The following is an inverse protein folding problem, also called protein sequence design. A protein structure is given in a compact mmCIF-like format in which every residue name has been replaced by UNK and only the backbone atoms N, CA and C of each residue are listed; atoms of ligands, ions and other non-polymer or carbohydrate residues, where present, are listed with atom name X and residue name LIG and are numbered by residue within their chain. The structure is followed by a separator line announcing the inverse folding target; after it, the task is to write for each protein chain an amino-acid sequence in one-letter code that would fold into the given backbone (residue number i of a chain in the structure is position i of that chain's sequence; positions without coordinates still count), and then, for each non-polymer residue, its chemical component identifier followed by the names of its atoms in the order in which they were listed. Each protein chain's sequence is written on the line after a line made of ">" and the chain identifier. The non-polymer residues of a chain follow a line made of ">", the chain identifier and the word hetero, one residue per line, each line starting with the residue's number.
data_IF_901873848111
#
_entry.id   IF_901873848111
#
_cell.length_a   1.000
_cell.length_b   1.000
_cell.length_c   1.000
_cell.angle_alpha   90.00
_cell.angle_beta   90.00
_cell.angle_gamma   90.00
#
_symmetry.space_group_name_H-M   'P 1'
#
loop_
_entity.id
_entity.type
_entity.pdbx_description
1 polymer ?
#
# COMPACT_ATOMS: atom_id res chain seq x y z
N UNK A 1 -2.00 7.82 29.52
CA UNK A 1 -2.45 7.16 28.54
C UNK A 1 -2.91 8.60 28.01
N UNK A 2 -2.09 8.87 26.80
CA UNK A 2 -3.23 9.88 26.21
C UNK A 2 -4.21 9.20 25.11
N UNK A 3 -5.28 10.01 25.32
CA UNK A 3 -6.60 9.13 24.22
C UNK A 3 -6.17 10.08 22.68
N UNK A 4 -6.55 9.10 21.89
CA UNK A 4 -6.56 9.54 20.63
C UNK A 4 -8.62 10.20 20.66
N UNK A 5 -8.86 11.21 20.24
CA UNK A 5 -9.88 11.90 20.05
C UNK A 5 -10.51 11.14 18.83
N UNK A 6 -11.82 10.64 19.12
CA UNK A 6 -12.67 9.45 17.85
C UNK A 6 -13.21 11.13 16.96
N UNK A 7 -12.47 10.22 15.86
CA UNK A 7 -12.89 10.58 14.54
C UNK A 7 -14.83 10.43 14.42
N UNK A 8 -15.89 11.50 14.26
CA UNK A 8 -17.13 11.08 14.13
C UNK A 8 -17.39 10.68 12.82
N UNK A 9 -18.53 9.78 12.80
CA UNK A 9 -19.55 9.51 11.40
C UNK A 9 -19.67 10.24 11.04
N UNK A 10 -19.10 11.40 9.94
CA UNK A 10 -19.47 12.33 8.98
C UNK A 10 -20.80 11.68 8.14
N UNK A 11 -21.13 10.34 8.30
CA UNK A 11 -22.28 10.13 7.34
C UNK A 11 -22.18 10.86 5.64
N UNK A 12 -21.04 11.04 5.01
CA UNK A 12 -20.59 12.05 3.69
C UNK A 12 -20.81 10.94 2.61
N UNK A 13 -21.01 10.76 1.19
CA UNK A 13 -20.59 10.22 0.13
C UNK A 13 -18.63 10.34 -0.66
N UNK A 14 -18.97 9.54 -1.10
CA UNK A 14 -17.67 9.71 -1.37
C UNK A 14 -16.75 11.29 -1.88
N UNK A 15 -17.92 11.70 -2.92
CA UNK A 15 -18.14 13.14 -3.82
C UNK A 15 -18.20 14.59 -2.90
N UNK A 16 -18.23 14.08 -0.95
CA UNK A 16 -18.63 15.20 -0.57
C UNK A 16 -17.28 15.62 0.01
N UNK A 17 -16.37 15.54 0.16
CA UNK A 17 -15.11 15.23 0.39
C UNK A 17 -14.83 16.90 1.34
N UNK A 18 -15.17 17.98 0.66
CA UNK A 18 -15.69 19.07 1.55
C UNK A 18 -16.45 19.40 2.56
N UNK A 19 -16.95 18.33 2.64
CA UNK A 19 -17.47 18.16 3.88
C UNK A 19 -16.72 17.87 5.45
N UNK A 20 -15.31 17.38 4.80
CA UNK A 20 -14.27 17.20 5.87
C UNK A 20 -13.41 18.17 6.22
N UNK A 21 -13.94 18.89 5.49
CA UNK A 21 -13.15 20.75 5.91
C UNK A 21 -13.08 21.41 7.16
N UNK A 22 -14.45 21.10 7.73
CA UNK A 22 -14.86 21.39 9.09
C UNK A 22 -14.50 20.23 9.99
N UNK A 23 -13.99 19.03 9.85
CA UNK A 23 -13.60 18.43 11.03
C UNK A 23 -12.22 18.67 11.19
N UNK A 24 -11.87 18.96 12.03
CA UNK A 24 -10.21 19.84 12.52
C UNK A 24 -9.67 18.69 12.78
N UNK A 25 -9.77 16.92 13.39
CA UNK A 25 -9.32 15.73 13.46
C UNK A 25 -8.35 15.30 11.79
N UNK A 26 -9.08 15.95 11.00
CA UNK A 26 -8.65 15.39 9.41
C UNK A 26 -8.15 16.70 8.59
N UNK A 27 -7.32 17.80 9.44
CA UNK A 27 -6.54 18.90 9.00
C UNK A 27 -5.52 18.10 8.44
N UNK A 28 -4.54 17.62 8.55
CA UNK A 28 -3.41 16.77 8.39
C UNK A 28 -3.69 15.66 6.96
N UNK A 29 -4.61 15.04 7.42
CA UNK A 29 -4.86 14.38 6.09
C UNK A 29 -5.37 15.12 5.10
N UNK A 30 -6.05 16.23 5.09
CA UNK A 30 -6.43 17.05 3.68
C UNK A 30 -5.01 17.61 2.64
N UNK A 31 -4.28 18.28 4.19
CA UNK A 31 -2.89 19.05 3.55
C UNK A 31 -1.80 17.56 2.68
N UNK A 32 -2.20 16.54 3.22
CA UNK A 32 -1.51 15.67 2.45
C UNK A 32 -1.90 14.95 1.23
N UNK A 33 -2.96 14.66 1.48
CA UNK A 33 -3.88 13.98 0.61
C UNK A 33 -4.20 15.31 -0.91
N UNK A 34 -4.79 16.44 -0.57
CA UNK A 34 -4.68 17.69 -1.47
C UNK A 34 -3.23 17.84 -2.62
N UNK A 35 -2.00 17.41 -1.95
CA UNK A 35 -0.88 17.06 -2.83
C UNK A 35 -0.75 16.37 -3.58
N UNK A 36 -1.00 14.59 -2.67
CA UNK A 36 -0.50 13.00 -3.43
C UNK A 36 -1.82 12.98 -3.81
N UNK A 37 -3.43 12.76 -3.48
CA UNK A 37 -3.96 12.25 -4.28
C UNK A 37 -5.02 12.94 -4.47
N UNK A 38 -4.61 13.80 -5.54
CA UNK A 38 -5.64 15.24 -5.92
C UNK A 38 -5.46 15.13 -7.33
N UNK A 39 -6.41 14.75 -8.04
CA UNK A 39 -6.66 14.94 -9.70
C UNK A 39 -6.65 16.78 -9.77
N UNK A 40 -5.77 16.85 -11.46
CA UNK A 40 -5.42 18.12 -12.01
C UNK A 40 -6.29 19.59 -10.96
N UNK A 41 -6.09 20.10 -10.26
CA UNK A 41 -6.89 21.29 -9.82
C UNK A 41 -7.60 21.07 -8.83
N UNK A 42 -8.72 19.69 -8.71
CA UNK A 42 -9.68 19.63 -7.80
C UNK A 42 -9.06 19.45 -6.58
N UNK A 43 -10.32 18.93 -5.42
CA UNK A 43 -10.27 18.89 -3.80
C UNK A 43 -10.11 17.59 -4.00
N UNK A 44 -8.82 16.82 -3.24
CA UNK A 44 -9.12 15.27 -2.89
C UNK A 44 -10.24 14.78 -2.36
N UNK A 45 -10.63 13.69 -3.38
CA UNK A 45 -11.51 13.20 -2.46
C UNK A 45 -11.22 11.94 -1.31
N UNK A 46 -10.19 11.69 -1.28
CA UNK A 46 -9.32 11.01 -0.54
C UNK A 46 -9.76 11.07 0.96
N UNK A 47 -10.03 12.15 1.87
CA UNK A 47 -10.64 12.14 2.89
C UNK A 47 -11.38 11.91 3.17
N UNK A 48 -13.15 11.84 2.41
CA UNK A 48 -14.32 11.22 2.61
C UNK A 48 -13.72 9.85 2.05
N UNK A 49 -13.18 9.23 1.57
CA UNK A 49 -13.14 7.93 1.19
C UNK A 49 -12.21 7.18 2.85
N UNK A 50 -11.31 7.98 2.79
CA UNK A 50 -10.68 7.75 4.19
C UNK A 50 -11.57 7.65 5.35
N UNK A 51 -12.54 8.44 5.68
CA UNK A 51 -13.35 8.39 6.68
C UNK A 51 -14.27 7.62 6.62
N UNK A 52 -14.74 7.02 5.53
CA UNK A 52 -15.82 6.09 5.15
C UNK A 52 -14.95 4.90 5.59
N UNK A 53 -13.54 4.73 5.27
CA UNK A 53 -12.81 3.29 5.27
C UNK A 53 -12.82 3.24 6.88
N UNK A 54 -12.75 3.96 7.87
CA UNK A 54 -12.23 4.60 8.81
C UNK A 54 -13.49 3.14 9.77
N UNK A 55 -14.77 4.26 9.78
CA UNK A 55 -15.74 3.88 9.95
C UNK A 55 -16.19 2.77 9.93
N UNK A 56 -16.13 2.59 8.21
CA UNK A 56 -16.31 0.81 7.97
C UNK A 56 -15.77 -0.42 8.75
N UNK A 57 -14.57 -0.13 8.81
CA UNK A 57 -13.43 -0.91 9.76
C UNK A 57 -14.09 -0.98 11.13
N UNK A 58 -14.73 -0.03 11.63
CA UNK A 58 -14.92 -0.16 13.11
C UNK A 58 -16.51 -0.94 13.32
N UNK A 59 -17.01 -0.75 12.58
CA UNK A 59 -18.39 -1.34 12.50
C UNK A 59 -18.74 -3.25 12.26
N UNK A 60 -19.60 -2.98 12.57
CA UNK A 60 -19.96 -4.84 12.13
C UNK A 60 -20.59 -4.96 10.81
N UNK A 61 -20.45 -6.00 9.79
CA UNK A 61 -21.36 -6.02 8.68
C UNK A 61 -22.13 -5.61 8.12
N UNK A 62 -23.61 -5.82 9.51
CA UNK A 62 -25.18 -5.37 9.38
C UNK A 62 -25.28 -4.02 9.86
N UNK A 63 -24.21 -3.22 10.49
CA UNK A 63 -24.13 -2.03 10.87
C UNK A 63 -23.86 -1.13 10.42
N UNK A 64 -22.88 -1.67 8.70
CA UNK A 64 -22.28 -0.88 8.24
C UNK A 64 -23.44 -0.97 6.86
N UNK A 65 -24.53 -2.21 6.60
CA UNK A 65 -24.92 -2.28 5.76
C UNK A 65 -26.34 -1.10 6.20
N UNK A 66 -26.47 -0.90 7.52
CA UNK A 66 -28.06 0.32 8.03
C UNK A 66 -26.95 1.52 7.35
N UNK A 67 -25.90 1.70 7.99
CA UNK A 67 -24.97 3.02 7.76
C UNK A 67 -24.91 3.28 6.34
N UNK A 68 -25.10 2.72 5.28
CA UNK A 68 -25.02 2.71 4.08
C UNK A 68 -26.31 3.05 3.56
N UNK A 69 -27.11 1.85 3.96
CA UNK A 69 -28.63 3.00 3.81
C UNK A 69 -29.47 4.22 4.21
N UNK A 70 -29.10 4.47 5.30
CA UNK A 70 -28.91 6.13 5.92
C UNK A 70 -28.27 7.24 4.89
N UNK A 71 -26.92 6.58 4.27
CA UNK A 71 -26.33 7.30 3.23
C UNK A 71 -27.19 7.20 2.09
N UNK A 72 -28.26 6.79 1.69
CA UNK A 72 -28.55 6.30 0.05
C UNK A 72 -27.82 5.24 -0.51
N UNK A 73 -26.53 4.47 -0.07
CA UNK A 73 -25.91 3.58 -0.77
C UNK A 73 -26.52 2.43 -0.64
N UNK A 74 -26.84 1.68 -1.68
CA UNK A 74 -27.80 0.06 -1.84
C UNK A 74 -26.18 -0.92 -1.84
N UNK A 75 -25.82 -1.20 -0.67
CA UNK A 75 -24.76 -2.43 -0.54
C UNK A 75 -25.52 -3.57 0.14
N UNK A 76 -25.25 -4.87 -0.04
CA UNK A 76 -25.36 -5.79 0.40
C UNK A 76 -24.99 -6.17 1.76
N UNK A 77 -25.18 -7.66 2.37
CA UNK A 77 -23.96 -8.11 3.47
C UNK A 77 -22.84 -8.84 2.80
N UNK A 78 -23.38 -9.42 1.68
CA UNK A 78 -22.56 -10.19 0.96
C UNK A 78 -21.03 -9.29 0.69
N UNK A 79 -21.12 -8.34 0.47
CA UNK A 79 -20.27 -7.24 -0.05
C UNK A 79 -19.33 -6.66 0.94
N UNK A 80 -19.42 -6.58 2.33
CA UNK A 80 -19.05 -6.43 3.51
C UNK A 80 -18.20 -8.31 4.40
N UNK A 81 -18.54 -9.19 3.44
CA UNK A 81 -18.13 -10.76 3.93
C UNK A 81 -17.05 -10.85 2.89
N UNK A 82 -17.52 -10.70 1.65
CA UNK A 82 -16.34 -10.98 0.14
C UNK A 82 -15.05 -11.12 0.97
N UNK A 83 -14.44 -12.26 0.10
CA UNK A 83 -12.74 -12.81 0.47
C UNK A 83 -11.90 -11.34 0.20
N UNK A 84 -12.44 -10.68 -0.81
CA UNK A 84 -11.69 -9.32 -0.89
C UNK A 84 -11.80 -8.17 -0.21
N UNK A 85 -12.96 -7.99 1.18
CA UNK A 85 -13.15 -7.19 1.50
C UNK A 85 -12.04 -6.80 2.63
N UNK A 86 -11.31 -5.93 2.28
CA UNK A 86 -9.96 -5.48 3.42
C UNK A 86 -10.76 -4.12 4.05
N UNK A 87 -10.37 -4.32 5.38
CA UNK A 87 -10.38 -3.92 6.83
C UNK A 87 -9.19 -2.71 7.06
N UNK A 88 -9.38 -1.53 7.20
CA UNK A 88 -8.21 -0.89 7.48
C UNK A 88 -7.23 -1.58 8.97
N UNK A 89 -5.74 -1.49 8.60
CA UNK A 89 -5.21 -2.13 9.37
C UNK A 89 -4.93 -0.78 10.67
N UNK A 90 -5.39 -1.20 11.99
CA UNK A 90 -5.18 -0.37 12.78
C UNK A 90 -4.17 -0.89 13.96
N UNK A 91 -3.80 -2.03 13.71
CA UNK A 91 -2.74 -3.24 14.61
C UNK A 91 -1.33 -2.25 15.22
N UNK A 92 -1.35 -1.05 15.10
CA UNK A 92 0.06 -0.32 15.20
C UNK A 92 -0.82 0.68 16.29
N UNK A 93 -1.86 0.98 16.52
CA UNK A 93 -2.32 1.49 17.20
C UNK A 93 -1.88 1.87 18.67
N UNK A 94 -1.54 1.13 19.58
CA UNK A 94 -0.87 1.03 20.60
C UNK A 94 0.97 0.83 20.55
N UNK A 95 1.08 0.55 19.58
CA UNK A 95 3.16 1.12 19.19
C UNK A 95 2.64 2.45 19.30
N UNK A 96 2.37 3.12 18.53
CA UNK A 96 2.51 4.22 18.23
C UNK A 96 1.89 5.31 19.79
N UNK A 97 1.03 4.79 20.50
CA UNK A 97 0.76 5.68 21.60
C UNK A 97 1.81 5.21 22.77
N UNK A 98 2.42 4.09 22.95
CA UNK A 98 3.22 4.13 23.90
C UNK A 98 4.96 4.08 23.62
N UNK A 99 5.02 4.50 22.53
CA UNK A 99 6.56 4.78 21.82
C UNK A 99 6.79 5.93 22.44
N UNK A 100 7.69 5.72 23.75
CA UNK A 100 7.95 7.34 24.64
C UNK A 100 8.92 8.47 23.76
N UNK A 101 9.43 7.56 22.92
CA UNK A 101 10.55 8.44 21.80
C UNK A 101 9.94 9.54 20.54
N UNK A 102 8.98 8.77 20.32
CA UNK A 102 8.00 9.25 19.15
C UNK A 102 6.95 10.60 19.96
N UNK A 103 6.47 10.26 20.97
CA UNK A 103 5.88 10.80 21.50
C UNK A 103 6.48 12.17 21.91
N UNK A 104 7.66 11.78 22.30
CA UNK A 104 8.58 13.36 22.62
C UNK A 104 8.67 14.13 21.25
N UNK A 105 9.19 13.39 20.30
CA UNK A 105 9.41 13.73 18.94
C UNK A 105 7.91 14.47 18.57
N UNK A 106 6.74 14.04 18.59
CA UNK A 106 5.86 14.67 18.42
C UNK A 106 5.37 16.02 19.44
N UNK A 107 5.70 16.06 20.25
CA UNK A 107 5.68 17.17 20.92
C UNK A 107 6.74 18.44 21.02
N UNK A 108 7.25 17.92 20.66
CA UNK A 108 8.67 18.91 19.91
C UNK A 108 8.52 19.46 19.07
N UNK A 109 8.01 18.90 17.47
CA UNK A 109 7.19 19.45 16.71
C UNK A 109 6.27 20.51 16.77
N UNK A 110 5.56 20.34 18.10
CA UNK A 110 4.16 20.77 18.36
C UNK A 110 3.29 20.31 17.52
N UNK A 111 2.80 19.11 17.29
CA UNK A 111 2.02 18.32 16.54
C UNK A 111 0.90 17.92 17.43
N UNK A 112 -0.21 17.62 16.87
CA UNK A 112 -1.49 17.41 17.66
C UNK A 112 -1.15 15.56 17.44
N UNK A 113 -1.48 15.24 18.27
CA UNK A 113 -1.26 13.47 18.44
C UNK A 113 -2.58 13.02 17.84
N UNK A 114 -3.97 13.03 17.75
CA UNK A 114 -5.08 12.70 17.35
C UNK A 114 -4.88 12.65 15.63
N UNK A 115 -4.76 14.14 15.41
CA UNK A 115 -4.71 14.26 13.95
C UNK A 115 -3.40 13.98 13.23
N UNK A 116 -2.09 13.56 13.82
CA UNK A 116 -1.19 12.84 13.48
C UNK A 116 -1.40 11.52 13.41
N UNK A 117 -2.42 10.68 14.25
CA UNK A 117 -2.52 9.21 14.61
C UNK A 117 -3.65 9.24 12.79
N UNK A 118 -4.25 10.10 12.73
CA UNK A 118 -5.49 9.56 11.39
C UNK A 118 -4.27 9.99 10.02
N UNK A 119 -3.66 10.85 10.36
CA UNK A 119 -2.82 11.16 8.85
C UNK A 119 -1.93 10.14 8.90
N UNK A 120 -1.26 8.79 10.31
CA UNK A 120 -0.20 8.09 9.90
C UNK A 120 -1.02 6.89 9.55
N UNK A 121 -2.37 6.69 9.58
CA UNK A 121 -3.24 5.57 9.19
C UNK A 121 -3.70 6.05 7.95
N UNK A 122 -3.87 7.37 7.61
CA UNK A 122 -4.39 7.42 6.32
C UNK A 122 -2.96 7.27 5.30
N UNK A 123 -2.20 7.65 5.38
CA UNK A 123 -0.40 7.20 4.57
C UNK A 123 -0.17 5.62 4.28
N UNK A 124 -0.54 4.77 5.60
CA UNK A 124 -0.56 3.41 5.46
C UNK A 124 -1.56 2.95 4.92
N UNK A 125 -2.62 3.33 5.31
CA UNK A 125 -3.74 2.61 4.49
C UNK A 125 -3.91 2.77 3.04
N UNK A 126 -3.58 4.02 2.11
CA UNK A 126 -3.49 4.78 1.29
C UNK A 126 -2.32 3.64 0.28
N UNK A 127 -0.94 3.63 1.01
CA UNK A 127 0.26 2.74 0.81
C UNK A 127 -0.29 1.66 0.58
N UNK A 128 -0.75 1.10 1.48
CA UNK A 128 -1.37 -0.37 1.00
C UNK A 128 -2.92 -0.98 0.43
N UNK A 129 -3.02 0.06 -0.46
CA UNK A 129 -4.24 -0.22 -1.24
C UNK A 129 -3.58 -0.02 -2.53
N UNK A 130 -1.92 0.27 -2.62
CA UNK A 130 -1.55 0.07 -4.06
C UNK A 130 -0.98 -1.70 -3.82
N UNK A 131 -1.05 -2.11 -2.82
CA UNK A 131 -0.64 -3.49 -2.55
C UNK A 131 -2.19 -4.44 -2.65
N UNK A 132 -2.86 -4.21 -3.48
CA UNK A 132 -3.90 -4.76 -4.13
C UNK A 132 -3.69 -4.51 -5.89
N UNK A 133 -2.95 -4.26 -6.36
CA UNK A 133 -3.13 -4.15 -8.00
C UNK A 133 -4.69 -4.79 -8.19
N UNK A 134 -5.97 -5.22 -8.79
CA UNK A 134 -6.71 -5.76 -9.43
C UNK A 134 -5.42 -6.61 -10.22
N UNK A 135 -5.67 -8.00 -9.72
CA UNK A 135 -5.20 -9.20 -10.12
C UNK A 135 -4.48 -8.39 -11.84
N UNK A 136 -3.03 -8.45 -11.99
CA UNK A 136 -2.44 -8.53 -13.27
C UNK A 136 -3.41 -10.38 -13.49
N UNK A 137 -3.60 -9.88 -14.88
CA UNK A 137 -4.61 -11.71 -15.10
C UNK A 137 -3.21 -11.96 -15.55
N UNK A 138 -3.00 -13.36 -15.41
CA UNK A 138 -1.79 -14.55 -15.69
C UNK A 138 -1.48 -13.89 -16.46
N UNK A 139 -2.19 -13.78 -17.64
CA UNK A 139 -2.00 -13.60 -19.40
C UNK A 139 -0.83 -12.13 -19.45
N UNK A 140 -0.78 -11.06 -18.80
CA UNK A 140 -0.49 -10.27 -18.58
C UNK A 140 1.16 -9.94 -17.73
N UNK A 141 0.98 -11.01 -16.53
CA UNK A 141 2.20 -11.60 -16.16
C UNK A 141 3.19 -12.36 -17.29
N UNK A 142 2.30 -13.39 -18.01
CA UNK A 142 3.40 -13.73 -19.30
C UNK A 142 3.97 -12.74 -19.86
N UNK A 143 2.69 -11.97 -20.43
CA UNK A 143 3.17 -11.23 -21.33
C UNK A 143 4.43 -10.35 -20.75
N UNK A 144 4.73 -9.98 -19.55
CA UNK A 144 5.63 -9.13 -18.85
C UNK A 144 7.07 -10.26 -19.05
N UNK A 145 6.62 -11.47 -19.02
CA UNK A 145 7.52 -12.40 -19.02
C UNK A 145 8.32 -12.66 -20.17
N UNK A 146 7.22 -12.40 -20.88
CA UNK A 146 8.19 -12.74 -22.82
C UNK A 146 8.69 -11.51 -23.05
N UNK A 147 8.32 -10.57 -22.99
CA UNK A 147 9.21 -9.10 -22.93
C UNK A 147 10.77 -9.23 -22.41
N UNK A 148 10.98 -9.36 -20.89
CA UNK A 148 11.50 -9.62 -20.60
C UNK A 148 12.63 -11.12 -21.36
N UNK A 149 12.27 -11.86 -22.16
CA UNK A 149 13.12 -12.68 -22.49
C UNK A 149 13.91 -12.39 -23.83
N UNK A 150 13.60 -11.27 -24.38
CA UNK A 150 13.31 -10.83 -26.10
C UNK A 150 14.87 -10.12 -25.40
N UNK A 151 15.20 -9.71 -24.21
CA UNK A 151 16.29 -9.13 -23.60
C UNK A 151 17.39 -9.55 -22.71
N UNK A 152 17.10 -11.27 -22.32
CA UNK A 152 17.62 -11.75 -21.31
C UNK A 152 18.99 -12.59 -22.39
N UNK A 153 20.24 -12.63 -21.49
CA UNK A 153 21.15 -13.51 -21.34
C UNK A 153 21.16 -14.79 -21.13
N UNK A 154 20.08 -15.46 -20.21
CA UNK A 154 20.13 -17.15 -19.75
C UNK A 154 18.64 -16.79 -19.25
N UNK A 155 18.41 -17.99 -18.51
CA UNK A 155 17.37 -18.50 -17.58
C UNK A 155 17.66 -19.03 -16.64
N UNK A 156 16.90 -18.99 -15.24
CA UNK A 156 17.72 -19.80 -14.44
C UNK A 156 15.76 -20.51 -13.46
N UNK A 157 15.78 -21.53 -13.93
CA UNK A 157 14.76 -22.16 -13.20
C UNK A 157 14.80 -23.06 -11.95
N UNK A 158 14.37 -22.09 -10.31
CA UNK A 158 14.82 -22.46 -9.24
C UNK A 158 13.53 -23.28 -8.75
N UNK A 159 13.71 -24.54 -8.55
CA UNK A 159 12.14 -25.54 -7.96
C UNK A 159 12.57 -25.18 -5.93
N UNK A 160 11.49 -24.53 -5.44
CA UNK A 160 11.18 -24.16 -4.67
C UNK A 160 10.78 -26.05 -3.55
N UNK A 161 11.32 -27.13 -3.86
CA UNK A 161 10.96 -28.09 -3.30
C UNK A 161 12.37 -28.54 -2.04
N UNK A 162 11.66 -29.20 -0.92
CA UNK A 162 12.86 -29.54 0.01
C UNK A 162 14.71 -29.30 -0.01
N UNK A 163 14.78 -29.88 -1.60
CA UNK A 163 15.84 -30.28 -1.90
C UNK A 163 16.50 -29.26 -2.75
N UNK A 164 15.67 -27.63 -3.45
CA UNK A 164 16.47 -26.53 -3.85
C UNK A 164 17.21 -27.30 -4.95
N UNK A 165 16.38 -27.66 -6.18
CA UNK A 165 17.36 -27.88 -7.51
C UNK A 165 16.79 -26.34 -8.54
N UNK A 166 18.19 -25.75 -9.08
CA UNK A 166 18.53 -25.03 -9.89
C UNK A 166 18.48 -25.89 -11.62
N UNK A 167 18.16 -25.15 -12.81
CA UNK A 167 18.05 -25.58 -14.07
C UNK A 167 18.52 -24.59 -14.97
N UNK A 168 19.41 -24.18 -15.40
CA UNK A 168 19.75 -22.94 -15.88
C UNK A 168 20.19 -22.94 -17.59
N UNK A 169 19.70 -22.36 -18.54
CA UNK A 169 20.50 -22.48 -19.38
C UNK A 169 20.43 -21.31 -20.59
N UNK A 170 21.65 -20.94 -20.82
CA UNK A 170 22.13 -19.64 -21.66
C UNK A 170 21.52 -19.95 -23.15
N UNK A 171 21.51 -20.88 -23.63
CA UNK A 171 20.93 -21.30 -25.11
C UNK A 171 20.21 -20.64 -25.72
N UNK A 172 20.16 -19.76 -26.73
CA UNK A 172 19.20 -19.16 -27.53
C UNK A 172 17.90 -19.53 -28.05
N UNK A 173 18.58 -20.56 -28.41
CA UNK A 173 17.75 -21.22 -29.05
C UNK A 173 16.39 -22.07 -28.26
N UNK A 174 17.18 -22.42 -27.00
CA UNK A 174 15.67 -22.97 -26.07
C UNK A 174 15.15 -21.91 -25.44
N UNK A 175 15.95 -20.47 -25.18
CA UNK A 175 14.89 -19.28 -24.58
C UNK A 175 13.88 -19.12 -25.76
N UNK A 176 14.40 -19.34 -27.23
CA UNK A 176 13.51 -18.66 -27.97
C UNK A 176 12.25 -19.21 -28.17
N UNK A 177 12.60 -20.64 -27.80
CA UNK A 177 11.59 -21.65 -27.69
C UNK A 177 10.58 -21.35 -26.58
N UNK A 178 10.54 -21.14 -25.12
CA UNK A 178 10.01 -20.48 -24.30
C UNK A 178 9.27 -19.61 -24.43
N UNK A 179 9.57 -18.41 -24.88
CA UNK A 179 9.26 -17.25 -25.78
C UNK A 179 8.22 -17.42 -26.75
N UNK A 180 8.32 -18.58 -27.57
CA UNK A 180 7.42 -18.92 -28.40
C UNK A 180 6.35 -19.71 -28.05
N UNK A 181 6.38 -20.41 -26.80
CA UNK A 181 5.49 -21.31 -26.56
C UNK A 181 4.29 -20.16 -25.59
N UNK A 182 4.90 -19.40 -24.83
CA UNK A 182 4.57 -18.35 -24.17
C UNK A 182 3.82 -17.28 -25.09
N UNK A 183 4.19 -17.11 -25.85
CA UNK A 183 3.53 -15.73 -27.16
C UNK A 183 2.01 -16.73 -27.50
N UNK A 184 2.41 -17.96 -28.02
CA UNK A 184 1.36 -18.73 -28.34
C UNK A 184 0.13 -18.79 -27.39
N UNK A 185 0.29 -19.17 -26.44
CA UNK A 185 -0.28 -19.54 -24.95
C UNK A 185 -1.32 -17.86 -24.57
N UNK A 186 -0.55 -16.40 -24.95
CA UNK A 186 -1.33 -15.46 -24.87
C UNK A 186 -2.29 -15.28 -25.94
N UNK A 187 -1.42 -15.41 -26.83
CA UNK A 187 -2.23 -15.13 -28.47
C UNK A 187 -3.41 -16.17 -28.20
N UNK A 188 -3.81 -17.45 -28.25
CA UNK A 188 -4.20 -18.61 -27.98
C UNK A 188 -5.53 -17.87 -26.93
N UNK A 189 -5.59 -17.34 -25.88
CA UNK A 189 -6.14 -17.38 -24.62
C UNK A 189 -6.87 -15.84 -25.06
N UNK A 190 -6.33 -14.88 -25.74
CA UNK A 190 -6.77 -13.80 -26.05
C UNK A 190 -7.93 -14.28 -27.27
N UNK A 191 -7.39 -14.70 -27.94
CA UNK A 191 -8.45 -15.22 -29.24
C UNK A 191 -9.46 -16.02 -28.57
N UNK A 192 -9.34 -16.93 -27.32
CA UNK A 192 -10.69 -17.44 -26.53
C UNK A 192 -11.58 -16.37 -25.73
N UNK A 193 -10.79 -15.42 -25.31
CA UNK A 193 -11.94 -14.27 -24.80
C UNK A 193 -12.81 -13.77 -25.45
N UNK A 194 -11.91 -13.19 -26.48
CA UNK A 194 -12.39 -12.20 -27.89
C UNK A 194 -13.12 -13.05 -28.57
N UNK A 195 -13.72 -14.05 -28.57
CA UNK A 195 -15.10 -15.01 -29.33
C UNK A 195 -16.32 -14.35 -29.06
N UNK A 196 -17.23 -14.06 -29.97
CA UNK A 196 -18.28 -13.99 -29.24
C UNK A 196 -18.96 -15.46 -29.15
N UNK A 197 -18.74 -15.93 -27.90
CA UNK A 197 -19.07 -17.32 -27.17
C UNK A 197 -20.07 -16.80 -26.04
N UNK A 198 -20.75 -18.06 -25.67
CA UNK A 198 -21.35 -18.20 -24.17
C UNK A 198 -19.52 -17.95 -22.86
N UNK A 199 -20.52 -17.95 -21.58
CA UNK A 199 -19.17 -18.04 -20.88
C UNK A 199 -18.92 -18.86 -20.43
N UNK A 200 -20.00 -20.44 -20.36
CA UNK A 200 -20.01 -21.68 -20.60
C UNK A 200 -18.90 -22.29 -21.35
N UNK A 201 -18.98 -22.12 -22.93
CA UNK A 201 -17.93 -22.74 -24.10
C UNK A 201 -16.80 -22.29 -23.80
N UNK A 202 -16.59 -20.84 -23.35
CA UNK A 202 -14.81 -19.84 -23.55
C UNK A 202 -14.94 -21.05 -22.26
N UNK A 203 -15.04 -21.19 -20.85
CA UNK A 203 -14.52 -21.74 -20.12
C UNK A 203 -14.29 -23.16 -20.28
N UNK A 204 -15.29 -24.24 -21.01
CA UNK A 204 -14.96 -25.36 -21.69
C UNK A 204 -13.99 -25.72 -22.75
N UNK A 205 -13.34 -24.10 -23.79
CA UNK A 205 -12.33 -24.18 -24.37
C UNK A 205 -11.22 -23.61 -23.69
N UNK A 206 -11.37 -23.25 -23.10
CA UNK A 206 -9.62 -22.67 -22.24
C UNK A 206 -9.35 -23.94 -21.00
N UNK A 207 -10.83 -24.96 -20.19
CA UNK A 207 -10.30 -26.15 -20.10
C UNK A 207 -9.96 -27.48 -21.13
N UNK A 208 -10.24 -26.99 -22.04
CA UNK A 208 -9.48 -27.94 -23.33
C UNK A 208 -8.13 -28.19 -23.88
N UNK A 209 -8.06 -27.07 -23.61
CA UNK A 209 -6.44 -26.39 -23.91
C UNK A 209 -5.21 -26.46 -22.93
N UNK A 210 -5.79 -26.99 -22.32
CA UNK A 210 -4.63 -27.55 -20.80
C UNK A 210 -4.81 -26.03 -19.63
N UNK A 211 -5.12 -25.47 -19.54
CA UNK A 211 -5.58 -24.20 -18.50
C UNK A 211 -5.96 -24.94 -17.52
N UNK A 212 -6.80 -25.87 -17.26
CA UNK A 212 -7.39 -26.24 -16.08
C UNK A 212 -5.81 -27.09 -15.59
N UNK A 213 -4.89 -28.20 -16.02
CA UNK A 213 -4.25 -28.53 -15.18
C UNK A 213 -2.94 -27.35 -14.94
N UNK A 214 -2.71 -26.00 -15.59
CA UNK A 214 -1.94 -25.18 -14.73
C UNK A 214 -2.74 -24.47 -13.62
N UNK A 215 -4.15 -24.24 -13.65
CA UNK A 215 -5.00 -23.65 -12.93
C UNK A 215 -5.18 -24.72 -11.66
N UNK A 216 -5.16 -26.08 -12.15
CA UNK A 216 -5.90 -26.57 -11.31
C UNK A 216 -4.50 -27.11 -10.14
N UNK A 217 -2.94 -27.29 -10.68
CA UNK A 217 -1.92 -28.20 -10.87
C UNK A 217 -0.96 -26.96 -11.34
N UNK A 218 -0.83 -25.87 -11.05
CA UNK A 218 -0.23 -24.29 -10.87
C UNK A 218 0.10 -24.68 -9.36
N UNK A 219 1.08 -25.48 -8.45
CA UNK A 219 1.19 -25.30 -7.45
C UNK A 219 2.64 -24.26 -7.69
N UNK A 220 1.64 -22.54 -7.35
CA UNK A 220 3.26 -21.76 -7.71
C UNK A 220 3.62 -21.46 -8.47
N UNK A 221 3.22 -20.51 -9.54
CA UNK A 221 3.46 -19.11 -9.87
C UNK A 221 3.20 -18.37 -8.97
N UNK A 222 3.51 -18.80 -7.21
CA UNK A 222 3.68 -17.56 -6.35
C UNK A 222 4.01 -16.43 -7.01
N UNK A 223 3.27 -15.50 -7.45
CA UNK A 223 3.45 -14.04 -7.22
C UNK A 223 3.13 -13.72 -6.19
N UNK A 224 2.96 -14.27 -5.22
CA UNK A 224 2.46 -13.26 -3.54
C UNK A 224 3.40 -12.96 -3.58
N UNK A 225 4.87 -12.83 -3.82
CA UNK A 225 6.27 -11.73 -3.64
C UNK A 225 5.97 -11.15 -4.40
N UNK A 226 5.41 -10.74 -5.39
CA UNK A 226 5.29 -9.49 -6.36
C UNK A 226 3.99 -8.47 -6.57
N UNK A 227 3.12 -8.85 -6.21
CA UNK A 227 2.01 -7.42 -6.02
C UNK A 227 1.50 -7.03 -4.96
N UNK A 228 2.56 -6.95 -4.05
CA UNK A 228 3.19 -6.23 -3.06
C UNK A 228 3.78 -4.81 -3.67
N UNK A 229 3.49 -3.98 -3.39
CA UNK A 229 5.06 -2.78 -3.41
C UNK A 229 5.94 -3.26 -3.06
N UNK A 230 7.15 -3.56 -3.25
CA UNK A 230 8.36 -4.11 -2.61
C UNK A 230 8.63 -3.33 -1.48
N UNK A 231 8.47 -3.57 -0.22
CA UNK A 231 9.10 -2.59 1.48
C UNK A 231 9.63 -1.35 1.58
N UNK A 232 10.49 -1.42 0.58
CA UNK A 232 11.55 -1.02 -0.18
C UNK A 232 10.86 0.72 -0.70
N UNK A 233 9.77 0.31 -1.41
CA UNK A 233 9.41 1.51 -2.28
C UNK A 233 8.40 2.10 -0.78
N UNK A 234 7.50 1.06 -0.74
CA UNK A 234 6.44 1.33 0.26
C UNK A 234 6.94 2.41 1.48
N UNK A 235 8.29 2.14 1.84
CA UNK A 235 8.78 3.23 2.59
C UNK A 235 9.25 4.43 2.64
N UNK A 236 9.67 4.48 1.06
CA UNK A 236 9.95 5.54 -0.24
C UNK A 236 8.95 6.51 0.08
N UNK A 237 7.61 6.10 -0.42
CA UNK A 237 6.54 6.65 -0.53
C UNK A 237 5.65 7.38 0.63
N UNK A 238 6.11 6.29 1.77
CA UNK A 238 5.33 7.26 3.13
C UNK A 238 6.70 7.74 3.64
N UNK A 239 7.83 7.57 2.94
CA UNK A 239 8.61 8.98 3.71
C UNK A 239 8.72 10.21 2.68
N UNK A 240 8.28 10.75 1.03
CA UNK A 240 8.27 11.25 0.80
C UNK A 240 6.93 12.22 1.41
N UNK A 241 5.62 11.13 1.26
CA UNK A 241 4.49 11.92 1.82
C UNK A 241 4.60 12.75 3.03
N UNK A 242 5.44 11.98 4.73
CA UNK A 242 5.86 12.52 5.70
C UNK A 242 6.68 13.65 5.50
N UNK A 243 7.85 13.76 4.31
CA UNK A 243 9.01 15.11 4.27
C UNK A 243 7.86 16.35 3.63
N UNK A 244 7.18 16.35 2.80
CA UNK A 244 6.01 17.21 2.52
C UNK A 244 5.46 17.62 3.37
N UNK A 245 4.69 17.16 5.13
CA UNK A 245 3.86 17.39 5.94
C UNK A 245 5.00 17.99 6.63
N UNK A 246 6.00 17.53 6.71
CA UNK A 246 7.14 18.11 7.75
C UNK A 246 7.96 19.04 6.73
N UNK A 247 7.33 19.83 5.88
CA UNK A 247 8.57 20.34 4.99
C UNK A 247 9.06 22.05 5.85
N UNK A 248 7.51 22.81 5.95
CA UNK A 248 7.77 23.85 6.90
C UNK A 248 7.63 23.83 8.39
N UNK A 249 7.86 22.61 8.85
CA UNK A 249 7.04 22.49 10.77
C UNK A 249 9.17 22.45 10.94
N UNK A 250 9.36 22.72 11.79
CA UNK A 250 10.40 22.81 13.23
C UNK A 250 10.53 22.42 14.30
N UNK A 251 11.20 21.78 14.47
CA UNK A 251 11.09 20.90 16.22
C UNK A 251 11.55 22.16 16.90
N UNK A 252 11.06 22.37 18.50
CA UNK A 252 11.50 23.01 19.55
C UNK A 252 11.99 22.59 20.93
N UNK A 253 13.03 22.35 20.91
CA UNK A 253 13.45 21.80 22.31
C UNK A 253 12.98 22.34 23.85
N UNK A 254 12.78 23.22 23.36
CA UNK A 254 12.20 24.49 24.42
C UNK A 254 10.73 23.72 25.02
N UNK A 255 10.10 23.31 24.08
CA UNK A 255 8.92 23.07 24.76
C UNK A 255 8.92 21.50 25.50
N UNK A 256 10.51 20.92 25.97
CA UNK A 256 10.39 19.96 26.69
C UNK A 256 12.00 19.92 27.64
N UNK A 257 11.94 21.84 27.91
CA UNK A 257 12.91 21.76 28.41
C UNK A 257 12.53 21.09 30.23
N UNK A 258 11.55 21.09 30.17
CA UNK A 258 10.71 20.54 31.76
C UNK A 258 10.89 19.20 32.29
N UNK A 259 11.30 18.14 31.07
CA UNK A 259 11.48 17.30 30.97
C UNK A 259 12.60 16.26 30.92
N UNK A 260 13.94 17.02 30.93
CA UNK A 260 15.36 16.77 30.70
C UNK A 260 15.57 15.51 29.67
N UNK A 261 14.51 15.28 28.60
CA UNK A 261 14.60 14.28 28.04
C UNK A 261 15.33 14.67 26.54
N UNK A 262 16.57 13.36 25.93
CA UNK A 262 16.66 13.64 25.01
C UNK A 262 16.14 13.42 23.83
N UNK A 263 15.40 14.31 22.99
CA UNK A 263 14.70 14.38 21.67
C UNK A 263 15.26 14.85 20.48
N UNK A 264 15.40 13.89 19.46
CA UNK A 264 15.94 14.30 18.00
C UNK A 264 15.03 15.25 17.81
N UNK A 265 15.79 16.05 17.07
CA UNK A 265 14.82 17.29 15.93
C UNK A 265 15.09 17.11 14.73
N UNK A 266 15.46 15.66 14.29
CA UNK A 266 16.12 15.48 13.17
C UNK A 266 14.67 15.10 12.12
N UNK A 267 13.60 15.68 11.19
CA UNK A 267 12.46 15.26 10.62
C UNK A 267 12.87 13.77 9.92
N UNK A 268 13.82 13.30 9.49
CA UNK A 268 14.57 12.47 8.84
C UNK A 268 14.53 11.01 10.33
N UNK A 269 14.35 11.31 11.32
CA UNK A 269 14.40 10.54 12.28
C UNK A 269 13.22 10.55 12.65
N UNK A 270 12.36 11.20 12.77
CA UNK A 270 11.00 11.20 12.63
C UNK A 270 10.00 10.53 11.82
N UNK A 271 10.11 10.60 10.96
CA UNK A 271 9.83 9.72 9.51
C UNK A 271 10.38 8.32 9.75
N UNK A 272 11.51 8.04 10.11
CA UNK A 272 12.12 6.68 10.48
C UNK A 272 11.38 6.47 11.44
N UNK A 273 10.98 6.42 13.15
CA UNK A 273 10.45 6.04 13.72
C UNK A 273 8.88 6.15 13.44
N UNK A 274 7.95 6.90 12.32
CA UNK A 274 7.02 6.52 12.00
C UNK A 274 7.19 5.58 10.95
N UNK A 275 7.94 4.90 10.23
CA UNK A 275 7.95 3.71 9.83
C UNK A 275 8.02 2.34 10.57
N UNK A 276 8.72 2.63 11.67
CA UNK A 276 8.98 1.72 12.48
C UNK A 276 7.74 1.41 13.12
N UNK A 277 6.80 2.15 13.83
CA UNK A 277 5.69 2.39 14.22
C UNK A 277 4.46 1.55 13.51
N UNK A 278 4.43 1.96 11.75
CA UNK A 278 3.32 1.02 11.23
C UNK A 278 4.07 -0.88 10.84
N UNK A 279 5.13 -1.06 11.43
CA UNK A 279 5.64 -1.95 11.10
C UNK A 279 6.59 -2.42 9.58
N UNK A 280 6.77 -1.34 8.81
CA UNK A 280 7.22 -1.67 7.84
C UNK A 280 8.72 -1.92 7.84
N UNK A 281 9.33 -1.77 8.91
CA UNK A 281 10.83 -1.52 9.18
C UNK A 281 10.97 -2.48 10.83
N UNK A 282 12.59 -3.03 11.25
CA UNK A 282 12.60 -2.90 12.43
C UNK A 282 12.47 -1.92 13.46
N UNK A 283 13.18 -2.23 14.46
CA UNK A 283 13.70 -1.16 16.27
C UNK A 283 15.26 -0.36 15.21
N UNK A 284 16.08 -0.58 14.35
CA UNK A 284 16.57 0.16 14.22
C UNK A 284 16.46 1.14 13.59
N UNK A 285 15.04 1.30 12.81
CA UNK A 285 14.60 2.48 12.83
C UNK A 285 13.73 3.48 13.90
N UNK A 286 14.10 2.63 14.57
CA UNK A 286 13.41 4.25 15.68
C UNK A 286 14.93 4.75 16.51
N UNK A 287 15.89 4.26 16.40
CA UNK A 287 16.99 4.43 16.73
C UNK A 287 18.05 5.23 15.83
N UNK A 288 18.80 6.43 16.74
CA UNK A 288 19.36 7.47 15.98
C UNK A 288 20.28 7.28 15.44
N UNK A 289 21.24 6.36 16.38
CA UNK A 289 22.69 5.92 16.51
C UNK A 289 22.56 4.31 16.69
N UNK A 290 23.64 3.76 15.93
CA UNK A 290 23.99 2.73 15.62
C UNK A 290 24.53 2.14 17.05
N UNK A 291 25.19 0.56 17.52
CA UNK A 291 26.08 -0.03 18.15
C UNK A 291 27.11 1.09 18.21
N UNK A 292 27.67 1.44 16.95
CA UNK A 292 29.11 2.24 16.90
C UNK A 292 29.08 3.50 17.32
N UNK A 293 28.22 4.40 17.80
CA UNK A 293 27.30 5.57 17.47
C UNK A 293 27.43 6.53 16.24
N UNK A 294 27.57 6.04 15.60
CA UNK A 294 27.33 6.53 14.01
C UNK A 294 25.82 6.91 13.65
N UNK A 295 25.67 7.87 13.26
CA UNK A 295 23.94 8.63 13.05
C UNK A 295 23.68 7.48 11.71
N UNK A 296 22.12 7.02 12.35
CA UNK A 296 21.94 6.30 10.98
C UNK A 296 21.43 6.95 10.39
N UNK A 297 21.56 6.46 8.50
CA UNK A 297 21.42 6.93 7.95
C UNK A 297 20.23 5.96 6.38
N UNK A 298 19.92 5.03 6.79
CA UNK A 298 19.31 4.16 6.13
C UNK A 298 17.96 4.41 5.47
N UNK A 299 17.28 5.14 5.85
CA UNK A 299 16.11 6.10 5.23
C UNK A 299 16.59 7.11 4.24
N UNK A 300 17.65 7.85 4.73
CA UNK A 300 18.54 8.65 3.41
C UNK A 300 18.91 8.16 2.30
N UNK A 301 19.83 6.69 2.61
CA UNK A 301 20.30 6.10 1.63
C UNK A 301 18.97 5.35 0.85
N UNK A 302 18.08 5.25 1.58
CA UNK A 302 16.49 4.78 0.67
C UNK A 302 16.14 6.19 0.11
N UNK A 303 15.84 6.83 0.07
CA UNK A 303 15.13 8.43 -0.41
C UNK A 303 16.17 8.47 -1.14
N UNK A 304 17.63 8.64 -1.54
CA UNK A 304 18.46 8.63 -2.51
C UNK A 304 18.59 7.12 -3.56
N UNK A 305 18.30 6.27 -3.57
CA UNK A 305 17.71 5.01 -4.29
C UNK A 305 16.92 5.62 -5.29
N UNK A 306 15.37 5.92 -4.61
CA UNK A 306 14.40 6.28 -5.16
C UNK A 306 14.26 7.79 -5.62
N UNK A 307 15.15 8.38 -5.70
CA UNK A 307 15.49 9.77 -6.00
C UNK A 307 14.68 10.20 -7.19
N UNK A 308 14.74 9.16 -8.32
CA UNK A 308 14.27 9.96 -9.74
C UNK A 308 13.43 8.52 -10.61
N UNK A 309 12.27 7.99 -9.54
CA UNK A 309 11.07 6.77 -9.31
C UNK A 309 9.99 7.38 -9.31
N UNK A 310 8.95 7.14 -10.02
CA UNK A 310 7.92 7.77 -10.15
C UNK A 310 7.13 6.82 -9.54
N UNK A 311 5.89 7.43 -8.29
CA UNK A 311 5.08 6.21 -7.56
C UNK A 311 3.62 5.96 -8.49
N UNK A 312 3.35 4.48 -8.43
CA UNK A 312 2.32 4.41 -9.29
C UNK A 312 0.97 5.05 -9.08
N UNK A 313 0.48 5.46 -10.45
CA UNK A 313 -0.57 6.31 -9.88
C UNK A 313 -2.21 5.96 -9.77
N UNK A 314 -1.91 4.46 -9.75
CA UNK A 314 -3.46 3.62 -9.31
C UNK A 314 -3.70 3.06 -7.96
N UNK A 315 -4.52 3.26 -7.61
CA UNK A 315 -4.59 3.03 -6.12
C UNK A 315 -6.34 2.45 -5.88
N UNK A 316 -6.26 1.76 -5.67
CA UNK A 316 -7.85 0.58 -5.99
C UNK A 316 -9.06 1.58 -4.94
N UNK A 317 -8.73 2.12 -3.64
CA UNK A 317 -9.87 2.27 -2.80
C UNK A 317 -10.08 3.63 -3.09
N UNK A 318 -8.60 4.27 -3.26
CA UNK A 318 -8.76 5.90 -3.92
C UNK A 318 -9.13 6.92 -4.54
N UNK A 319 -9.15 5.96 -5.81
CA UNK A 319 -8.94 6.44 -7.61
C UNK A 319 -9.81 5.71 -8.46
N UNK A 320 -10.98 4.82 -7.39
CA UNK A 320 -12.29 3.82 -8.20
C UNK A 320 -13.61 4.89 -7.78
N UNK A 321 -14.06 5.18 -8.61
CA UNK A 321 -15.43 5.99 -8.57
C UNK A 321 -16.37 4.83 -7.62
#
# INVERSE_FOLDING_TARGET
>A
MQLIEELPDLKIGWCESYKCLDEPLLEYVWEVANHFVSYEGDISIAPAKFVNRYITSKLTPEENVLRLKEMGVDKSLEDFMAPNFKKMDMSFKDKFLENEDLQNTIKAFGLDVSKLWYLLLFVHDYIEDFSTSLKKSEVQDIGDFVDSLSNCSGITLTLTNEKKKNFDTSEKNTIEFVQLALDYYIKTYNDIINRNLSPKDKLKLLKEIGLNHFLEHGQAIDFENKTNLAISFKKWKFADMFQFFLKDRKADKKKLSHINVKVSTDKMMFISRLIYTVGYDGKRYNEEYDSDGNKNRMLSNLLRKYKNEDFPDFANHYYLF
#
